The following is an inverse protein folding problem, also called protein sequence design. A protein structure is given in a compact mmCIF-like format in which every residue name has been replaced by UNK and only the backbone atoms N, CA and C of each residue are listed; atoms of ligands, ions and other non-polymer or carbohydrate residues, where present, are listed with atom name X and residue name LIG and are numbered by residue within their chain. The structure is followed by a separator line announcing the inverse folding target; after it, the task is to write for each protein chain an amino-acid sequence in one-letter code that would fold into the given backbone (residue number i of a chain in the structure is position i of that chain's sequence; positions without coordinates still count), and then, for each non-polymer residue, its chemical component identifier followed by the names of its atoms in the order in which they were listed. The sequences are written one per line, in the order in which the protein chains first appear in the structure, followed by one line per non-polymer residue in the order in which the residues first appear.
data_IF_432957388847
#
_entry.id   IF_432957388847
#
_cell.length_a   1.000
_cell.length_b   1.000
_cell.length_c   1.000
_cell.angle_alpha   90.00
_cell.angle_beta   90.00
_cell.angle_gamma   90.00
#
_symmetry.space_group_name_H-M   'P 1'
#
loop_
_entity.id
_entity.type
_entity.pdbx_description
1 polymer ?
#
# COMPACT_ATOMS: atom_id res chain seq x y z
N UNK A 1 -9.83 -7.66 -9.00
CA UNK A 1 -8.48 -7.60 -9.80
C UNK A 1 -7.89 -6.00 -9.95
N UNK A 2 -7.98 -5.09 -10.39
CA UNK A 2 -8.02 -3.54 -10.25
C UNK A 2 -7.65 -2.96 -8.76
N UNK A 3 -8.45 -3.48 -7.67
CA UNK A 3 -8.34 -3.07 -6.29
C UNK A 3 -6.97 -3.47 -5.97
N UNK A 4 -6.61 -4.77 -6.12
CA UNK A 4 -5.10 -5.57 -5.41
C UNK A 4 -3.90 -4.81 -6.09
N UNK A 5 -4.03 -4.81 -7.48
CA UNK A 5 -2.68 -3.57 -8.09
C UNK A 5 -2.50 -2.76 -7.81
N UNK A 6 -3.66 -1.78 -7.69
CA UNK A 6 -3.95 -0.21 -7.28
C UNK A 6 -3.04 -0.09 -5.64
N UNK A 7 -3.56 -0.95 -4.93
CA UNK A 7 -2.80 -1.24 -3.50
C UNK A 7 -1.35 -1.20 -3.53
N UNK A 8 -1.15 -2.13 -4.35
CA UNK A 8 0.48 -2.72 -4.27
C UNK A 8 1.11 -1.59 -4.75
N UNK A 9 0.57 -0.96 -6.36
CA UNK A 9 1.16 0.71 -6.82
C UNK A 9 1.45 1.71 -5.83
N UNK A 10 0.57 1.44 -4.86
CA UNK A 10 0.37 3.24 -3.90
C UNK A 10 1.09 2.30 -3.16
N UNK A 11 1.04 1.19 -2.33
CA UNK A 11 1.96 1.25 -1.45
C UNK A 11 3.96 1.30 -2.07
N UNK A 12 4.45 0.71 -3.35
CA UNK A 12 5.66 0.45 -3.86
C UNK A 12 5.90 1.76 -4.33
N UNK A 13 5.22 3.17 -4.65
CA UNK A 13 5.09 4.06 -4.41
C UNK A 13 5.61 5.20 -3.90
N UNK A 14 4.83 4.95 -2.24
CA UNK A 14 5.46 5.75 -1.17
C UNK A 14 6.45 4.72 -0.31
N UNK A 15 6.57 3.57 -0.11
CA UNK A 15 7.36 3.15 0.74
C UNK A 15 9.12 2.32 -0.43
N UNK A 16 8.89 2.31 -1.50
CA UNK A 16 10.03 1.99 -2.59
C UNK A 16 10.09 0.35 -2.05
N UNK A 17 9.13 -0.32 -1.48
CA UNK A 17 9.36 -2.06 -1.40
C UNK A 17 9.04 -2.69 -2.91
N UNK A 18 9.55 -3.54 -2.87
CA UNK A 18 9.61 -4.49 -4.19
C UNK A 18 8.22 -4.96 -3.93
N UNK A 19 7.30 -5.24 -5.32
CA UNK A 19 6.41 -6.45 -5.74
C UNK A 19 6.15 -7.32 -4.86
N UNK A 20 7.21 -8.06 -4.93
CA UNK A 20 7.28 -9.71 -4.07
C UNK A 20 7.01 -9.61 -2.23
N UNK A 21 7.62 -8.13 -1.67
CA UNK A 21 7.44 -8.12 -0.43
C UNK A 21 6.12 -7.47 -0.23
N UNK A 22 5.49 -6.58 -0.80
CA UNK A 22 3.89 -6.06 -0.79
C UNK A 22 3.04 -7.34 -1.15
N UNK A 23 3.83 -8.63 -1.87
CA UNK A 23 2.57 -9.35 -1.89
C UNK A 23 2.67 -10.67 -0.94
N UNK A 24 3.66 -10.33 -0.06
CA UNK A 24 4.07 -11.53 1.04
C UNK A 24 3.23 -11.06 2.16
N UNK A 25 2.33 -9.44 2.21
CA UNK A 25 1.71 -9.05 3.14
C UNK A 25 0.33 -9.54 3.21
N UNK A 26 -0.38 -10.01 4.33
CA UNK A 26 -1.75 -9.87 3.90
C UNK A 26 -2.70 -8.80 3.88
N UNK A 27 -4.00 -9.53 3.39
CA UNK A 27 -4.64 -8.00 2.61
C UNK A 27 -5.06 -7.41 3.82
N UNK A 28 -5.06 -7.32 4.90
CA UNK A 28 -5.34 -6.69 6.29
C UNK A 28 -3.96 -5.71 6.67
N UNK A 29 -2.99 -6.11 6.11
CA UNK A 29 -1.88 -5.66 6.36
C UNK A 29 -1.91 -4.34 5.07
N UNK A 30 -1.81 -4.68 3.70
CA UNK A 30 -2.23 -3.92 3.01
C UNK A 30 -2.73 -2.79 2.94
N UNK A 31 -3.91 -3.34 3.36
CA UNK A 31 -4.91 -1.88 3.95
C UNK A 31 -4.30 -1.11 4.96
N UNK A 32 -4.27 -1.61 5.81
CA UNK A 32 -3.86 -0.90 6.93
C UNK A 32 -2.68 0.02 6.08
N UNK A 33 -1.41 0.02 5.71
CA UNK A 33 -0.39 0.73 4.89
C UNK A 33 -1.23 1.63 4.16
N UNK A 34 -2.45 1.35 3.03
CA UNK A 34 -2.93 2.13 2.42
C UNK A 34 -3.95 3.40 2.83
N UNK A 35 -4.53 2.90 4.21
CA UNK A 35 -4.96 4.03 5.45
C UNK A 35 -3.83 4.97 5.99
N UNK A 36 -2.95 4.42 6.44
CA UNK A 36 -1.84 5.21 7.05
C UNK A 36 -1.24 6.20 5.92
N UNK A 37 -1.18 5.53 4.68
CA UNK A 37 -0.74 6.52 3.51
C UNK A 37 -1.42 7.61 3.27
N UNK A 38 -2.92 7.39 3.19
CA UNK A 38 -3.88 8.40 3.18
C UNK A 38 -3.95 9.66 4.71
N UNK A 39 -3.22 8.96 5.73
CA UNK A 39 -3.14 9.81 6.68
C UNK A 39 -2.33 10.75 6.63
N UNK A 40 -0.90 10.36 6.33
CA UNK A 40 0.19 10.76 5.87
C UNK A 40 -0.28 12.73 4.22
N UNK A 41 -0.59 12.03 3.84
CA UNK A 41 -1.50 12.76 2.95
C UNK A 41 -2.16 14.21 3.73
N UNK A 42 -2.92 14.06 4.11
CA UNK A 42 -3.99 14.54 4.81
C UNK A 42 -3.18 15.45 5.53
N UNK A 43 -2.12 15.49 6.69
CA UNK A 43 -1.75 16.14 7.19
C UNK A 43 -0.98 17.48 6.65
N UNK A 44 -1.04 18.60 7.18
CA UNK A 44 -0.84 19.75 6.30
C UNK A 44 0.89 20.45 6.44
#
# INVERSE_FOLDING_TARGET
MEQLYQEVATIAFHFHWSLDEILLLEHGERRRWIATIAQLKRMP
#
